data_IF_381271988687
#
_entry.id   IF_381271988687
#
_cell.length_a   1.000
_cell.length_b   1.000
_cell.length_c   1.000
_cell.angle_alpha   90.00
_cell.angle_beta   90.00
_cell.angle_gamma   90.00
#
_symmetry.space_group_name_H-M   'P 1'
#
loop_
_entity.id
_entity.type
_entity.pdbx_description
1 polymer ?
#
# COMPACT_ATOMS: atom_id res chain seq x y z
N UNK A 1 -7.82 10.19 -5.11
CA UNK A 1 -7.13 8.97 -4.10
C UNK A 1 -7.31 9.18 -2.70
N UNK A 2 -6.46 9.65 -1.59
CA UNK A 2 -6.31 9.54 -0.31
C UNK A 2 -7.53 9.26 0.38
N UNK A 3 -8.32 9.95 0.34
CA UNK A 3 -9.60 11.04 0.76
C UNK A 3 -10.56 9.81 0.49
N UNK A 4 -10.81 9.06 -0.43
CA UNK A 4 -11.57 8.22 -0.74
C UNK A 4 -11.18 6.58 -0.34
N UNK A 5 -10.14 6.26 -0.14
CA UNK A 5 -9.28 5.28 0.02
C UNK A 5 -9.92 4.99 1.89
N UNK A 6 -9.33 6.22 2.56
CA UNK A 6 -9.82 6.27 4.19
C UNK A 6 -11.17 5.73 3.91
N UNK A 7 -12.23 6.55 3.70
CA UNK A 7 -13.61 6.87 3.52
C UNK A 7 -14.06 4.96 3.33
N UNK A 8 -13.53 4.89 2.21
CA UNK A 8 -14.09 3.39 1.43
C UNK A 8 -13.48 2.37 2.57
N UNK A 9 -11.83 2.01 2.78
CA UNK A 9 -11.56 1.21 3.42
C UNK A 9 -11.99 0.73 4.53
N UNK A 10 -12.38 1.83 5.77
CA UNK A 10 -13.18 1.74 6.67
C UNK A 10 -14.16 0.92 6.54
N UNK A 11 -15.38 1.45 5.83
CA UNK A 11 -16.69 1.14 5.63
C UNK A 11 -16.90 -0.27 4.49
N UNK A 12 -15.85 -0.53 4.31
CA UNK A 12 -16.01 -1.49 3.41
C UNK A 12 -15.41 -2.94 4.55
N UNK A 13 -14.29 -2.62 5.32
CA UNK A 13 -14.24 -3.28 6.73
C UNK A 13 -15.26 -3.63 7.95
N UNK A 14 -16.18 -2.41 7.88
CA UNK A 14 -16.91 -2.73 9.18
C UNK A 14 -18.29 -3.46 8.37
N UNK A 15 -18.87 -3.78 7.10
CA UNK A 15 -19.31 -4.83 6.40
C UNK A 15 -18.82 -5.94 6.35
N UNK A 16 -17.52 -6.25 6.81
CA UNK A 16 -17.26 -7.15 6.53
C UNK A 16 -17.54 -8.21 7.21
N UNK A 17 -18.11 -9.35 7.36
CA UNK A 17 -18.04 -10.44 8.56
C UNK A 17 -17.29 -11.42 8.85
N UNK A 18 -15.76 -11.05 7.68
CA UNK A 18 -14.78 -12.26 8.66
C UNK A 18 -13.86 -11.17 9.21
N UNK A 19 -14.12 -10.20 9.77
CA UNK A 19 -13.68 -8.95 10.50
C UNK A 19 -14.10 -9.54 12.13
N UNK A 20 -15.39 -10.51 12.48
CA UNK A 20 -15.77 -10.84 13.15
C UNK A 20 -14.98 -12.24 13.40
N UNK A 21 -14.59 -12.62 12.59
CA UNK A 21 -13.86 -14.25 12.97
C UNK A 21 -12.60 -13.92 13.54
N UNK A 22 -12.95 -15.25 14.60
CA UNK A 22 -11.56 -15.84 15.17
C UNK A 22 -10.41 -16.04 14.76
N UNK A 23 -10.74 -16.47 13.41
CA UNK A 23 -9.54 -17.00 12.22
C UNK A 23 -9.04 -15.50 11.61
N UNK A 24 -7.77 -15.59 12.20
CA UNK A 24 -6.58 -14.55 11.61
C UNK A 24 -6.89 -14.55 9.92
N UNK A 25 -7.10 -15.81 9.65
CA UNK A 25 -7.02 -15.86 7.62
C UNK A 25 -8.26 -15.64 7.28
N UNK A 26 -8.95 -15.29 7.88
CA UNK A 26 -10.54 -14.74 7.29
C UNK A 26 -10.17 -12.96 7.41
N UNK A 27 -9.53 -12.62 8.65
CA UNK A 27 -9.10 -11.30 8.95
C UNK A 27 -8.54 -10.56 7.44
N UNK A 28 -7.48 -11.50 7.83
CA UNK A 28 -6.24 -11.17 6.28
C UNK A 28 -6.91 -11.32 5.05
N UNK A 29 -8.20 -11.59 4.88
CA UNK A 29 -8.71 -12.00 3.71
C UNK A 29 -9.89 -10.82 3.44
N UNK A 30 -10.37 -10.35 4.44
CA UNK A 30 -10.78 -8.56 4.81
C UNK A 30 -10.47 -7.60 4.58
N UNK A 31 -9.40 -7.34 4.80
CA UNK A 31 -8.11 -6.22 5.01
C UNK A 31 -7.53 -6.72 3.59
N UNK A 32 -7.34 -7.69 2.85
CA UNK A 32 -7.08 -7.88 1.36
C UNK A 32 -8.36 -7.71 0.68
N UNK A 33 -9.41 -8.21 0.78
CA UNK A 33 -10.56 -8.03 0.03
C UNK A 33 -11.27 -5.98 0.03
N UNK A 34 -10.79 -5.62 1.55
CA UNK A 34 -11.09 -4.08 1.42
C UNK A 34 -10.26 -3.08 0.64
N UNK A 35 -8.65 -3.37 0.03
CA UNK A 35 -7.75 -2.70 -1.18
C UNK A 35 -8.02 -3.31 -2.42
N UNK A 36 -8.96 -4.65 -2.50
CA UNK A 36 -8.30 -4.88 -4.06
C UNK A 36 -9.98 -3.81 -4.11
N UNK A 37 -11.38 -3.98 -3.38
CA UNK A 37 -12.42 -3.38 -3.88
C UNK A 37 -12.48 -1.96 -4.01
N UNK A 38 -11.87 -1.14 -3.12
CA UNK A 38 -11.09 0.07 -2.86
C UNK A 38 -10.76 0.33 -4.32
N UNK A 39 -9.34 -0.34 -5.04
CA UNK A 39 -9.09 -0.28 -6.07
C UNK A 39 -9.91 0.12 -6.96
N UNK A 40 -10.91 -1.18 -7.32
CA UNK A 40 -12.00 -1.06 -8.37
C UNK A 40 -13.04 0.21 -8.04
N UNK A 41 -13.20 0.49 -7.03
CA UNK A 41 -14.21 1.43 -7.16
C UNK A 41 -13.69 2.72 -7.58
N UNK A 42 -12.52 2.99 -6.53
CA UNK A 42 -11.68 4.18 -7.63
C UNK A 42 -11.44 4.41 -8.85
N UNK A 43 -10.61 3.42 -9.73
CA UNK A 43 -11.09 3.37 -10.48
C UNK A 43 -12.29 3.76 -11.78
N UNK A 44 -13.14 3.58 -11.02
CA UNK A 44 -14.64 3.74 -12.15
C UNK A 44 -14.75 5.35 -11.47
N UNK A 45 -14.83 6.12 -12.29
CA UNK A 45 -15.72 7.42 -12.27
C UNK A 45 -16.69 7.74 -11.49
N UNK A 46 -17.88 6.44 -12.02
CA UNK A 46 -19.08 6.86 -11.35
C UNK A 46 -19.67 6.62 -10.06
N UNK A 47 -18.14 5.70 -9.27
CA UNK A 47 -18.61 5.42 -8.23
C UNK A 47 -17.00 6.33 -7.47
N UNK A 48 -16.33 6.77 -7.95
CA UNK A 48 -15.30 7.59 -6.71
C UNK A 48 -15.73 8.93 -6.83
N UNK A 49 -16.37 9.58 -8.07
CA UNK A 49 -17.08 11.14 -8.01
C UNK A 49 -15.78 11.85 -8.54
N UNK A 50 -14.93 11.42 -9.05
CA UNK A 50 -13.46 11.75 -9.79
C UNK A 50 -12.66 11.41 -10.70
N UNK A 51 -11.62 11.64 -11.60
CA UNK A 51 -10.56 11.00 -11.88
C UNK A 51 -9.48 10.61 -11.43
N UNK A 52 -9.26 9.54 -10.70
CA UNK A 52 -8.05 8.51 -10.04
C UNK A 52 -6.77 8.45 -11.35
N UNK A 53 -6.55 8.85 -12.43
CA UNK A 53 -6.00 8.68 -13.54
C UNK A 53 -4.60 9.08 -13.13
N UNK A 54 -4.07 10.24 -12.77
CA UNK A 54 -3.07 11.10 -12.20
C UNK A 54 -3.00 10.64 -10.54
N UNK A 55 -4.11 10.14 -9.63
CA UNK A 55 -3.80 10.03 -8.47
C UNK A 55 -4.05 8.75 -7.66
N UNK A 56 -2.97 8.67 -6.93
CA UNK A 56 -3.06 7.55 -6.05
C UNK A 56 -2.44 7.94 -4.44
N UNK A 57 -2.56 7.10 -3.58
CA UNK A 57 -2.61 6.76 -2.36
C UNK A 57 -1.50 5.41 -1.90
N UNK A 58 -0.49 5.65 -0.91
CA UNK A 58 -0.61 4.45 0.08
C UNK A 58 -1.49 4.63 0.80
N UNK A 59 -1.30 3.26 1.45
CA UNK A 59 -2.23 3.01 2.93
C UNK A 59 -1.53 2.21 4.01
N UNK A 60 -1.54 2.17 5.22
CA UNK A 60 -1.53 1.44 6.04
C UNK A 60 -2.63 1.54 7.35
N UNK A 61 -2.94 0.38 7.13
CA UNK A 61 -4.58 0.70 8.04
C UNK A 61 -4.69 -0.94 9.03
N UNK A 62 -5.01 -1.75 9.54
CA UNK A 62 -4.98 -2.89 10.48
C UNK A 62 -6.51 -2.68 11.26
N UNK A 63 -6.69 -3.89 12.08
CA UNK A 63 -7.66 -4.22 12.98
C UNK A 63 -6.91 -4.84 14.21
N UNK A 64 -7.46 -4.12 15.17
CA UNK A 64 -6.81 -4.23 16.51
C UNK A 64 -8.19 -4.95 17.63
N UNK A 65 -8.09 -5.92 18.00
CA UNK A 65 -8.82 -6.77 18.72
C UNK A 65 -8.40 -7.73 19.96
N UNK A 66 -8.21 -6.92 21.07
CA UNK A 66 -7.81 -7.48 22.53
C UNK A 66 -6.56 -6.73 22.19
N UNK A 67 -5.36 -7.59 22.70
CA UNK A 67 -3.95 -7.31 22.14
C UNK A 67 -3.21 -8.16 20.84
N UNK A 68 -4.14 -8.53 19.77
CA UNK A 68 -4.20 -9.09 18.75
C UNK A 68 -3.99 -7.77 17.53
N UNK A 69 -2.59 -7.31 16.85
CA UNK A 69 -2.71 -6.23 15.79
C UNK A 69 -2.62 -7.42 14.40
N UNK A 70 -3.86 -7.12 13.75
CA UNK A 70 -3.29 -7.28 12.06
C UNK A 70 -3.47 -6.20 11.66
N UNK A 71 -2.12 -6.29 10.73
CA UNK A 71 -1.94 -4.91 9.41
C UNK A 71 -2.02 -5.20 8.45
N UNK A 72 -1.85 -4.30 7.82
CA UNK A 72 -2.28 -4.20 6.10
C UNK A 72 -1.26 -3.25 5.80
N UNK A 73 -0.47 -3.14 4.57
CA UNK A 73 0.51 -2.20 3.79
C UNK A 73 0.39 -2.53 2.17
N UNK A 74 -0.26 -0.70 1.88
CA UNK A 74 0.01 -0.70 0.28
C UNK A 74 1.02 0.46 -0.08
N UNK A 75 2.37 0.28 -0.27
CA UNK A 75 2.53 1.65 -0.79
C UNK A 75 4.33 1.15 0.12
N UNK A 76 4.38 2.39 0.77
CA UNK A 76 5.84 3.15 1.14
C UNK A 76 5.83 3.88 2.39
N UNK A 77 3.96 4.08 3.19
CA UNK A 77 4.00 3.67 4.90
C UNK A 77 4.25 3.35 5.20
N UNK A 78 4.73 3.47 6.51
CA UNK A 78 5.52 2.63 7.28
C UNK A 78 4.26 2.67 9.04
N UNK A 79 4.55 1.50 9.55
CA UNK A 79 3.95 1.13 10.69
C UNK A 79 4.86 0.85 11.51
N UNK A 80 5.07 1.24 12.83
CA UNK A 80 6.27 0.85 13.81
C UNK A 80 5.32 0.59 15.18
N UNK A 81 5.53 -0.46 16.14
CA UNK A 81 5.37 -0.70 16.98
C UNK A 81 6.83 -0.06 18.43
N UNK A 82 6.50 0.84 19.46
CA UNK A 82 6.93 0.98 19.99
C UNK A 82 6.94 0.40 21.33
N UNK A 83 8.21 -0.70 22.01
CA UNK A 83 8.34 -1.46 23.46
C UNK A 83 9.43 -0.81 24.15
N UNK A 84 8.49 -0.78 25.62
CA UNK A 84 9.82 -0.31 26.44
C UNK A 84 10.58 -1.76 26.84
N UNK A 85 12.07 -1.22 27.13
CA UNK A 85 12.67 -2.01 27.63
C UNK A 85 13.12 -2.58 29.00
N UNK A 86 14.05 -3.41 29.83
CA UNK A 86 14.14 -3.35 30.90
C UNK A 86 14.92 -2.31 31.54
N UNK A 87 15.45 -0.88 30.56
CA UNK A 87 16.35 -0.59 30.86
C UNK A 87 15.48 1.00 31.13
N UNK A 88 14.05 1.03 30.85
CA UNK A 88 13.99 2.71 30.75
C UNK A 88 14.32 3.28 29.22
N UNK A 89 14.51 2.02 28.42
CA UNK A 89 14.39 2.72 27.09
C UNK A 89 13.03 1.87 26.58
N UNK A 90 13.14 2.69 25.09
CA UNK A 90 12.12 2.21 23.64
C UNK A 90 13.01 1.90 22.91
N UNK A 91 12.14 0.88 22.16
CA UNK A 91 12.89 -0.48 20.81
C UNK A 91 11.71 0.09 19.95
N UNK A 92 11.73 0.69 19.23
CA UNK A 92 10.64 0.45 18.11
C UNK A 92 11.48 -0.81 16.68
N UNK A 93 10.04 -1.40 16.70
CA UNK A 93 9.70 -2.25 15.68
C UNK A 93 9.32 -1.95 14.62
N UNK A 94 9.39 -2.41 13.26
CA UNK A 94 9.06 -2.10 11.95
C UNK A 94 7.58 -3.38 12.39
N UNK A 95 6.43 -3.22 11.55
CA UNK A 95 5.34 -4.11 11.64
C UNK A 95 5.23 -4.07 10.26
N UNK A 96 5.51 -2.92 9.42
CA UNK A 96 5.47 -3.16 7.62
C UNK A 96 7.22 -3.23 7.16
N UNK A 97 6.91 -3.82 5.80
CA UNK A 97 7.85 -3.19 5.50
C UNK A 97 7.17 -2.34 3.60
N UNK A 98 8.21 -1.15 3.73
CA UNK A 98 7.91 -0.67 2.32
C UNK A 98 8.08 -1.25 1.07
N UNK A 99 6.52 -0.57 0.40
CA UNK A 99 7.22 -1.34 -1.11
C UNK A 99 7.36 -0.37 -1.92
N UNK A 100 9.10 -0.42 -2.20
CA UNK A 100 9.67 0.22 -2.68
C UNK A 100 10.13 -0.42 -4.46
N UNK A 101 10.10 0.37 -5.86
CA UNK A 101 10.23 -0.94 -6.36
C UNK A 101 11.60 -0.42 -6.89
N UNK A 102 12.43 -0.10 -6.22
CA UNK A 102 14.17 -0.86 -6.06
C UNK A 102 14.27 -1.99 -5.34
N UNK A 103 13.46 -2.58 -4.96
CA UNK A 103 13.42 -3.86 -3.81
C UNK A 103 13.43 -4.95 -4.00
N UNK A 104 14.77 -5.55 -4.26
CA UNK A 104 15.02 -7.21 -5.63
C UNK A 104 13.48 -7.88 -5.54
N UNK A 105 12.77 -7.83 -4.61
CA UNK A 105 11.35 -8.95 -4.64
C UNK A 105 10.44 -8.74 -5.57
N UNK A 106 10.39 -6.91 -4.99
CA UNK A 106 9.57 -5.94 -5.69
C UNK A 106 9.67 -5.53 -6.93
N UNK A 107 10.93 -5.16 -7.72
CA UNK A 107 11.49 -4.74 -9.37
C UNK A 107 10.91 -6.08 -9.63
N UNK A 108 11.10 -7.33 -9.13
CA UNK A 108 10.97 -9.16 -9.63
C UNK A 108 9.44 -9.10 -10.07
N UNK A 109 8.75 -8.84 -9.49
CA UNK A 109 7.32 -8.83 -9.20
C UNK A 109 6.74 -7.54 -10.21
N UNK A 110 7.53 -6.61 -10.73
CA UNK A 110 7.16 -5.51 -11.62
C UNK A 110 7.67 -6.09 -12.55
N UNK A 111 8.80 -6.31 -13.12
CA UNK A 111 9.41 -7.37 -14.26
C UNK A 111 8.97 -8.23 -14.62
N UNK A 112 8.51 -9.22 -13.80
CA UNK A 112 7.33 -10.83 -14.20
C UNK A 112 6.13 -10.06 -14.68
N UNK A 113 5.81 -8.93 -14.47
CA UNK A 113 4.36 -8.42 -14.89
C UNK A 113 4.53 -7.01 -16.50
N UNK A 114 5.92 -7.26 -16.70
CA UNK A 114 5.42 -6.50 -18.02
C UNK A 114 6.26 -4.85 -17.27
N UNK A 115 6.09 -4.36 -16.26
CA UNK A 115 6.45 -3.50 -15.76
C UNK A 115 8.27 -3.39 -15.73
N UNK A 116 8.39 -1.79 -15.45
CA UNK A 116 9.95 -0.86 -15.34
C UNK A 116 10.16 -0.43 -14.50
N UNK A 117 11.50 -0.91 -13.74
CA UNK A 117 11.62 0.17 -12.32
C UNK A 117 12.90 1.07 -13.05
N UNK A 118 12.74 2.22 -13.34
CA UNK A 118 13.76 3.42 -13.38
C UNK A 118 13.37 4.87 -12.90
N UNK A 119 14.64 5.54 -12.87
CA UNK A 119 14.52 6.32 -12.29
C UNK A 119 14.51 7.63 -13.52
N UNK A 120 14.20 9.10 -13.28
CA UNK A 120 14.36 10.01 -14.73
C UNK A 120 15.89 10.29 -14.65
N UNK A 121 15.97 10.77 -15.56
CA UNK A 121 17.16 11.24 -16.25
C UNK A 121 17.36 12.77 -16.50
N UNK A 122 18.26 13.65 -16.15
CA UNK A 122 17.96 14.84 -16.76
C UNK A 122 18.64 14.85 -17.99
N UNK A 123 18.69 16.34 -18.78
CA UNK A 123 18.81 16.40 -20.01
C UNK A 123 20.34 15.53 -20.17
N UNK A 124 21.40 16.11 -19.14
CA UNK A 124 22.80 15.27 -18.73
C UNK A 124 23.30 13.61 -18.70
N UNK A 125 22.40 13.13 -18.30
CA UNK A 125 21.93 11.55 -18.10
C UNK A 125 22.01 11.37 -16.79
N UNK A 126 21.98 12.71 -15.66
CA UNK A 126 22.29 12.47 -14.11
C UNK A 126 20.90 12.10 -13.84
N UNK A 127 20.80 10.55 -12.89
CA UNK A 127 19.56 10.26 -12.25
C UNK A 127 18.59 11.12 -10.81
N UNK A 128 17.72 11.54 -11.34
CA UNK A 128 17.14 12.47 -10.78
C UNK A 128 15.46 11.99 -9.61
N UNK A 129 15.59 12.03 -8.43
CA UNK A 129 14.54 11.35 -8.04
C UNK A 129 14.50 9.94 -7.68
N UNK A 130 13.29 9.49 -6.33
CA UNK A 130 13.23 8.32 -6.44
C UNK A 130 13.21 7.32 -7.73
N UNK A 131 12.98 6.10 -7.10
CA UNK A 131 12.59 5.17 -8.38
C UNK A 131 11.40 4.71 -8.58
N UNK A 132 10.63 4.47 -9.66
CA UNK A 132 9.53 4.64 -10.02
C UNK A 132 8.98 3.53 -11.09
N UNK A 133 7.70 3.26 -11.17
CA UNK A 133 7.10 2.01 -12.16
C UNK A 133 6.85 2.51 -13.25
N UNK A 134 7.51 2.14 -14.51
CA UNK A 134 6.74 2.55 -15.83
C UNK A 134 6.08 1.41 -16.51
N UNK A 135 5.69 1.71 -17.28
CA UNK A 135 5.45 0.57 -18.25
C UNK A 135 6.45 0.72 -19.55
N UNK A 136 6.89 -0.66 -20.07
CA UNK A 136 8.05 -0.51 -20.96
C UNK A 136 7.46 0.75 -21.96
N UNK A 137 8.85 1.41 -22.98
CA UNK A 137 8.54 2.72 -23.08
C UNK A 137 7.37 3.67 -23.02
N UNK A 138 6.58 3.33 -21.83
CA UNK A 138 5.85 5.13 -21.56
C UNK A 138 7.05 6.06 -21.16
N UNK A 139 6.78 7.19 -21.77
CA UNK A 139 7.24 8.67 -20.89
C UNK A 139 7.25 8.65 -20.02
N UNK A 140 6.32 8.40 -19.19
CA UNK A 140 5.90 8.78 -17.59
C UNK A 140 5.74 7.76 -16.91
N UNK A 141 5.94 7.77 -15.84
CA UNK A 141 5.58 6.82 -14.04
C UNK A 141 3.76 6.46 -14.17
N UNK A 142 3.47 5.71 -13.62
CA UNK A 142 1.82 5.47 -13.58
C UNK A 142 1.47 3.95 -13.42
N UNK A 143 2.07 3.05 -13.45
CA UNK A 143 1.77 1.72 -13.02
C UNK A 143 1.54 1.33 -11.56
N UNK A 144 1.84 1.99 -10.78
CA UNK A 144 2.07 1.69 -9.58
C UNK A 144 -0.03 1.42 -8.99
#
# INVERSE_FOLDING_TARGET
>A
AAKFACKYVQHSLQKDRHILSTDPKKKQKALKRSCYTCQKKMGDYEQAGFDAYFSGTTAVFGLLEGSVLHIANCGDSRAVVARANNSNGVIGTPLTNDAKPEDATEAKRITRKGGEVSQMCNHIGDAIGPFRVYKKGAEYPGLA
#
